data_IF_675110791679
#
_entry.id   IF_675110791679
#
_cell.length_a   1.000
_cell.length_b   1.000
_cell.length_c   1.000
_cell.angle_alpha   90.00
_cell.angle_beta   90.00
_cell.angle_gamma   90.00
#
_symmetry.space_group_name_H-M   'P 1'
#
loop_
_entity.id
_entity.type
_entity.pdbx_description
1 polymer ?
#
# COMPACT_ATOMS: atom_id res chain seq x y z
N UNK A 1 23.18 -43.26 -13.63
CA UNK A 1 24.08 -42.25 -13.23
C UNK A 1 23.23 -41.06 -13.69
N UNK A 2 23.29 -40.03 -12.26
CA UNK A 2 22.26 -38.48 -12.42
C UNK A 2 22.17 -38.19 -11.47
N UNK A 3 23.13 -38.22 -10.26
CA UNK A 3 22.67 -37.50 -9.13
C UNK A 3 23.94 -36.38 -8.86
N UNK A 4 23.62 -35.39 -9.62
CA UNK A 4 24.65 -34.19 -9.50
C UNK A 4 23.82 -33.03 -10.09
N UNK A 5 22.76 -32.63 -9.94
CA UNK A 5 21.95 -31.68 -10.55
C UNK A 5 21.30 -31.03 -9.48
N UNK A 6 21.65 -31.26 -8.47
CA UNK A 6 20.67 -30.37 -7.32
C UNK A 6 21.00 -29.31 -5.73
N UNK A 7 22.20 -29.10 -6.45
CA UNK A 7 23.46 -28.43 -5.32
C UNK A 7 24.03 -27.22 -5.60
N UNK A 8 23.44 -26.83 -7.04
CA UNK A 8 24.07 -25.31 -7.15
C UNK A 8 23.13 -23.81 -7.00
N UNK A 9 21.88 -24.36 -6.54
CA UNK A 9 20.74 -22.81 -6.43
C UNK A 9 20.95 -22.56 -4.39
N UNK A 10 21.67 -23.53 -3.75
CA UNK A 10 21.43 -23.08 -2.14
C UNK A 10 22.43 -22.69 -1.96
N UNK A 11 23.25 -21.71 -2.62
CA UNK A 11 24.52 -20.87 -2.05
C UNK A 11 24.41 -19.60 -2.32
N UNK A 12 23.68 -19.08 -2.94
CA UNK A 12 23.44 -17.21 -3.21
C UNK A 12 22.21 -17.63 -2.69
N UNK A 13 21.12 -17.73 -1.91
CA UNK A 13 19.89 -17.52 -1.18
C UNK A 13 20.35 -16.81 0.10
N UNK A 14 21.86 -17.38 0.48
CA UNK A 14 22.52 -17.13 2.00
C UNK A 14 22.94 -15.48 1.92
N UNK A 15 22.98 -15.14 0.55
CA UNK A 15 23.71 -13.41 1.20
C UNK A 15 22.41 -12.02 1.02
N UNK A 16 21.03 -12.17 0.47
CA UNK A 16 19.95 -11.68 0.65
C UNK A 16 19.54 -12.00 2.00
N UNK A 17 19.63 -13.27 3.12
CA UNK A 17 18.72 -13.42 4.00
C UNK A 17 19.72 -13.25 4.95
N UNK A 18 21.33 -13.12 4.92
CA UNK A 18 22.01 -12.22 5.66
C UNK A 18 22.20 -10.84 5.73
N UNK A 19 21.48 -10.01 4.62
CA UNK A 19 21.63 -8.60 4.49
C UNK A 19 20.32 -8.02 5.29
N UNK A 20 19.22 -9.06 5.35
CA UNK A 20 18.04 -8.67 6.10
C UNK A 20 18.49 -9.12 7.97
N UNK A 21 19.54 -9.67 7.93
CA UNK A 21 20.36 -10.15 9.49
C UNK A 21 20.74 -9.17 10.18
N UNK A 22 21.80 -8.13 9.54
CA UNK A 22 22.33 -7.26 9.74
C UNK A 22 21.77 -6.11 11.08
N UNK A 23 20.44 -6.39 11.23
CA UNK A 23 19.60 -5.75 12.18
C UNK A 23 18.74 -7.04 12.97
N UNK A 24 19.83 -7.55 13.47
CA UNK A 24 19.00 -8.62 14.56
C UNK A 24 18.56 -8.24 15.93
N UNK A 25 17.36 -6.99 16.07
CA UNK A 25 16.37 -6.47 16.57
C UNK A 25 15.57 -6.54 16.11
N UNK A 26 14.47 -7.15 16.22
CA UNK A 26 13.34 -7.43 15.67
C UNK A 26 11.91 -6.89 16.51
N UNK A 27 10.79 -6.68 16.28
CA UNK A 27 9.73 -5.91 16.91
C UNK A 27 10.12 -5.20 18.40
N UNK A 28 9.82 -4.44 18.67
CA UNK A 28 10.15 -4.07 20.16
C UNK A 28 9.53 -4.31 21.19
N UNK A 29 8.34 -5.08 20.70
CA UNK A 29 7.81 -6.02 21.63
C UNK A 29 8.06 -7.20 21.83
N UNK A 30 8.64 -8.10 20.65
CA UNK A 30 9.45 -8.83 20.64
C UNK A 30 10.20 -9.15 21.28
N UNK A 31 11.45 -7.67 21.59
CA UNK A 31 12.64 -7.89 22.02
C UNK A 31 12.39 -7.50 23.78
N UNK A 32 11.11 -6.98 23.92
CA UNK A 32 10.47 -7.10 25.35
C UNK A 32 10.22 -8.02 25.90
N UNK A 33 9.75 -9.16 24.84
CA UNK A 33 9.01 -10.68 25.52
C UNK A 33 10.62 -11.41 25.91
N UNK A 34 11.62 -11.15 24.71
CA UNK A 34 12.75 -11.62 24.98
C UNK A 34 13.53 -11.14 26.71
N UNK A 35 13.91 -10.09 26.70
CA UNK A 35 13.91 -9.84 27.85
C UNK A 35 13.02 -9.82 29.33
N UNK A 36 11.80 -9.97 29.11
CA UNK A 36 11.19 -10.24 30.22
C UNK A 36 9.76 -10.79 30.02
N UNK A 37 9.38 -12.24 29.63
CA UNK A 37 8.04 -12.53 29.81
C UNK A 37 7.00 -11.64 30.71
N UNK A 38 7.46 -10.73 31.83
CA UNK A 38 6.25 -10.19 33.04
C UNK A 38 6.16 -9.42 32.72
N UNK A 39 7.42 -8.06 31.85
CA UNK A 39 6.97 -7.01 31.46
C UNK A 39 6.70 -6.82 30.08
N UNK A 40 6.23 -7.97 29.02
CA UNK A 40 5.90 -8.38 28.30
C UNK A 40 3.98 -8.67 28.44
N UNK A 41 3.73 -9.45 29.07
CA UNK A 41 2.41 -9.87 29.73
C UNK A 41 1.73 -8.30 30.55
N UNK A 42 2.78 -7.53 31.21
CA UNK A 42 1.66 -6.24 31.85
C UNK A 42 1.45 -5.16 30.77
N UNK A 43 2.46 -5.18 29.63
CA UNK A 43 2.19 -4.39 29.01
C UNK A 43 1.05 -4.41 27.70
N UNK A 44 0.93 -5.71 27.49
CA UNK A 44 -0.73 -6.66 26.97
C UNK A 44 -1.41 -6.37 27.58
N UNK A 45 -1.80 -6.49 29.12
CA UNK A 45 -2.63 -6.30 29.91
C UNK A 45 -3.54 -4.54 29.91
N UNK A 46 -2.37 -3.89 30.32
CA UNK A 46 -2.68 -2.39 29.60
C UNK A 46 -3.45 -2.02 28.62
N UNK A 47 -2.89 -3.04 27.50
CA UNK A 47 -3.30 -2.72 26.02
C UNK A 47 -2.20 -1.96 25.37
N UNK A 48 -1.41 -1.84 25.90
CA UNK A 48 -0.14 -0.48 25.38
C UNK A 48 -0.07 -0.93 23.58
N UNK A 49 -0.06 -0.23 22.40
CA UNK A 49 0.35 -0.96 21.28
C UNK A 49 1.72 -0.20 21.19
N UNK A 50 2.52 -0.32 19.96
CA UNK A 50 4.02 -0.43 20.03
C UNK A 50 4.52 1.27 19.76
N UNK A 51 3.54 1.75 19.45
CA UNK A 51 3.50 3.39 19.13
C UNK A 51 3.73 3.67 20.60
N UNK A 52 2.31 3.85 21.62
CA UNK A 52 2.70 3.89 22.76
C UNK A 52 3.31 3.54 23.79
N UNK A 53 4.12 2.04 23.69
CA UNK A 53 5.28 1.34 24.34
C UNK A 53 6.61 2.43 23.95
N UNK A 54 6.79 2.82 22.68
CA UNK A 54 7.69 3.45 22.21
C UNK A 54 7.78 4.87 23.26
N UNK A 55 6.66 5.75 23.64
CA UNK A 55 6.51 7.28 23.50
C UNK A 55 6.45 6.97 25.46
N UNK A 56 6.58 5.85 26.31
CA UNK A 56 6.51 5.64 27.60
C UNK A 56 7.83 6.21 28.11
N UNK A 57 7.64 6.98 29.59
CA UNK A 57 8.44 7.85 30.06
C UNK A 57 9.34 6.90 31.43
N UNK A 58 10.36 7.35 31.53
CA UNK A 58 10.98 6.45 32.78
C UNK A 58 9.81 6.69 34.11
N UNK A 59 9.03 7.29 34.46
CA UNK A 59 8.14 7.34 35.64
C UNK A 59 7.11 6.57 34.66
N UNK A 60 6.44 6.24 33.74
CA UNK A 60 5.81 5.54 33.24
C UNK A 60 5.97 3.99 33.74
N UNK A 61 7.19 3.91 33.06
CA UNK A 61 7.88 2.35 33.66
C UNK A 61 8.34 2.08 34.88
N UNK A 62 8.50 3.37 35.90
CA UNK A 62 8.18 2.44 37.63
C UNK A 62 6.85 2.44 37.98
N UNK A 63 5.42 2.64 37.29
CA UNK A 63 4.38 2.90 37.27
C UNK A 63 3.87 1.13 37.06
N UNK A 64 4.31 1.00 35.65
CA UNK A 64 3.53 -0.55 34.87
C UNK A 64 4.51 -1.71 35.46
N UNK A 65 5.93 -1.55 35.82
CA UNK A 65 6.75 -2.43 36.51
C UNK A 65 7.25 -1.80 37.71
N UNK A 66 6.48 -1.78 39.10
CA UNK A 66 7.10 -1.77 40.45
C UNK A 66 7.97 -2.29 40.99
N UNK A 67 8.56 -1.91 42.01
CA UNK A 67 9.61 -2.45 42.96
C UNK A 67 10.83 -2.77 42.66
N UNK A 68 11.55 -2.70 43.55
CA UNK A 68 13.24 -2.90 42.92
C UNK A 68 13.16 -4.11 42.19
N UNK A 69 13.21 -5.06 42.06
CA UNK A 69 13.19 -6.46 41.25
C UNK A 69 13.34 -5.90 39.81
N UNK A 70 13.08 -5.22 40.08
CA UNK A 70 12.33 -4.91 38.39
C UNK A 70 13.37 -3.83 37.81
N UNK A 71 14.20 -3.02 38.56
CA UNK A 71 14.97 -1.38 38.63
C UNK A 71 15.97 -1.81 36.53
N UNK A 72 16.75 -3.47 36.74
CA UNK A 72 16.90 -3.85 35.79
C UNK A 72 16.51 -3.53 34.68
N UNK A 73 15.22 -4.45 34.35
CA UNK A 73 14.43 -4.34 33.55
C UNK A 73 13.88 -3.26 32.68
N UNK A 74 13.37 -2.32 33.59
CA UNK A 74 12.79 -0.79 33.58
C UNK A 74 14.48 -0.55 32.63
N UNK A 75 15.44 -0.16 33.20
CA UNK A 75 16.49 0.61 32.79
C UNK A 75 16.95 0.34 31.35
N UNK A 76 16.46 -1.81 30.77
CA UNK A 76 16.95 -2.15 29.69
C UNK A 76 15.68 -1.88 29.18
N UNK A 77 14.77 -1.57 29.01
CA UNK A 77 13.10 -1.47 28.56
C UNK A 77 13.39 0.13 28.14
N UNK A 78 14.30 1.04 28.63
CA UNK A 78 13.99 2.37 28.37
C UNK A 78 15.21 2.41 27.68
N UNK A 79 16.22 1.77 27.61
CA UNK A 79 17.28 1.38 26.80
C UNK A 79 16.78 1.65 24.99
N UNK A 80 16.13 0.34 25.46
CA UNK A 80 15.77 -0.62 23.69
C UNK A 80 14.61 0.81 23.21
N UNK A 81 13.87 1.94 24.14
CA UNK A 81 12.68 2.45 23.70
C UNK A 81 13.71 3.84 23.19
N UNK A 82 14.66 3.98 23.82
CA UNK A 82 15.37 5.18 23.32
C UNK A 82 16.52 4.78 21.93
N UNK A 83 16.65 3.49 21.46
CA UNK A 83 16.96 2.81 20.48
C UNK A 83 16.25 3.11 19.76
N UNK A 84 15.14 2.70 20.08
CA UNK A 84 14.29 2.65 18.55
C UNK A 84 13.62 4.02 18.08
N UNK A 85 13.52 4.99 19.54
CA UNK A 85 13.10 6.11 18.97
C UNK A 85 14.36 6.97 17.93
N UNK A 86 15.57 6.74 18.48
CA UNK A 86 16.60 6.98 17.34
C UNK A 86 16.75 6.60 15.74
N UNK A 87 15.76 5.47 15.66
CA UNK A 87 15.02 5.49 14.22
C UNK A 87 14.96 6.31 13.98
N UNK A 88 14.96 7.74 13.92
CA UNK A 88 14.86 8.79 12.76
C UNK A 88 15.75 8.83 11.26
N UNK A 89 14.96 8.86 10.07
CA UNK A 89 15.48 8.24 9.05
C UNK A 89 16.71 8.49 8.50
N UNK A 90 17.06 6.55 8.30
CA UNK A 90 18.59 6.23 7.56
C UNK A 90 19.29 7.52 7.01
N UNK A 91 19.92 8.56 7.91
CA UNK A 91 20.07 9.75 7.46
C UNK A 91 21.32 9.34 6.32
N UNK A 92 21.20 10.31 5.16
CA UNK A 92 21.80 9.60 4.04
C UNK A 92 23.02 9.77 3.64
N UNK A 93 23.82 10.45 4.75
CA UNK A 93 25.40 9.49 5.04
C UNK A 93 25.63 8.89 5.51
N UNK A 94 25.12 8.00 6.14
CA UNK A 94 24.89 6.38 6.67
C UNK A 94 24.98 5.28 5.11
N UNK A 95 23.74 5.59 4.21
CA UNK A 95 23.95 4.66 3.19
C UNK A 95 25.15 5.31 2.39
N UNK A 96 25.37 6.44 1.91
CA UNK A 96 26.49 6.86 1.00
C UNK A 96 27.87 6.73 1.68
N UNK A 97 28.13 6.11 3.48
CA UNK A 97 29.05 5.99 3.79
C UNK A 97 29.17 4.06 3.31
N UNK A 98 28.29 3.43 3.52
CA UNK A 98 28.04 1.64 3.22
C UNK A 98 28.38 1.70 1.79
N UNK A 99 28.01 2.30 1.04
CA UNK A 99 27.88 1.94 -0.45
C UNK A 99 29.41 2.57 -0.79
N UNK A 100 29.95 3.34 -0.29
CA UNK A 100 31.07 3.61 -0.72
C UNK A 100 32.46 2.70 -0.05
N UNK A 101 31.78 1.91 1.34
CA UNK A 101 32.73 0.70 1.82
C UNK A 101 32.56 -0.47 0.98
N UNK A 102 31.26 -0.96 0.27
CA UNK A 102 31.15 -1.78 -0.67
C UNK A 102 32.05 -1.51 -1.79
N UNK A 103 31.96 -0.29 -2.56
CA UNK A 103 32.88 -0.27 -3.56
C UNK A 103 34.33 0.15 -3.66
N UNK A 104 34.47 -0.18 -1.93
CA UNK A 104 36.48 0.45 -1.70
C UNK A 104 36.69 -1.35 -1.73
N UNK A 105 36.04 -2.15 -1.92
CA UNK A 105 36.56 -3.91 -2.07
C UNK A 105 37.16 -4.01 -3.20
N UNK A 106 38.35 -4.98 -2.90
CA UNK A 106 39.26 -5.18 -3.94
C UNK A 106 38.40 -5.75 -4.66
N UNK A 107 37.24 -6.89 -4.38
CA UNK A 107 36.68 -7.80 -5.71
C UNK A 107 35.64 -7.21 -6.14
N UNK A 108 35.43 -6.32 -5.88
CA UNK A 108 34.38 -5.39 -6.58
C UNK A 108 35.36 -4.52 -7.73
N UNK A 109 36.22 -3.46 -7.08
CA UNK A 109 37.30 -2.35 -7.64
C UNK A 109 37.51 -2.86 -8.99
N UNK A 110 37.96 -3.94 -9.13
CA UNK A 110 39.02 -4.41 -9.76
C UNK A 110 38.42 -5.60 -10.64
N UNK A 111 36.29 -6.20 -10.37
CA UNK A 111 36.23 -6.78 -11.38
C UNK A 111 35.57 -5.59 -12.75
N UNK A 112 35.89 -6.14 -13.85
CA UNK A 112 35.08 -5.64 -15.16
C UNK A 112 33.80 -5.87 -15.37
N UNK A 113 33.08 -6.72 -14.91
CA UNK A 113 32.00 -7.76 -14.62
C UNK A 113 30.75 -6.43 -13.35
N UNK A 114 31.80 -6.15 -12.60
CA UNK A 114 31.16 -4.99 -11.42
C UNK A 114 30.79 -3.67 -11.65
N UNK A 115 32.09 -3.57 -12.46
CA UNK A 115 32.53 -2.09 -13.50
C UNK A 115 31.37 -1.83 -14.29
N UNK A 116 30.52 -3.00 -15.16
CA UNK A 116 29.92 -2.36 -15.46
C UNK A 116 28.42 -2.41 -15.42
N UNK A 117 27.96 -3.49 -14.44
CA UNK A 117 26.89 -3.35 -13.63
C UNK A 117 26.71 -1.56 -12.55
N UNK A 118 28.06 -1.43 -12.33
CA UNK A 118 27.99 -0.18 -11.40
C UNK A 118 27.55 1.29 -12.11
N UNK A 119 28.18 1.08 -13.79
CA UNK A 119 27.81 1.86 -14.75
C UNK A 119 25.92 2.11 -15.04
N UNK A 120 25.72 1.05 -15.35
CA UNK A 120 24.26 0.76 -15.05
C UNK A 120 23.24 1.34 -14.32
N UNK A 121 24.04 1.17 -12.86
CA UNK A 121 23.08 1.92 -11.71
C UNK A 121 23.44 3.03 -11.31
N UNK A 122 24.61 3.63 -11.86
CA UNK A 122 25.22 4.89 -11.61
C UNK A 122 23.96 5.78 -13.14
N UNK A 123 23.85 5.19 -14.10
CA UNK A 123 22.48 6.09 -15.04
C UNK A 123 21.25 5.65 -14.52
N UNK A 124 20.88 5.16 -13.95
CA UNK A 124 19.30 4.76 -13.22
C UNK A 124 19.51 5.71 -11.94
N UNK A 125 20.59 6.13 -11.28
CA UNK A 125 20.81 7.03 -10.39
C UNK A 125 20.59 8.49 -10.90
N UNK A 126 21.61 8.44 -11.79
CA UNK A 126 20.98 9.74 -12.43
C UNK A 126 20.12 10.35 -12.58
N UNK A 127 19.38 9.62 -13.50
CA UNK A 127 17.92 9.80 -14.12
C UNK A 127 17.26 9.93 -13.54
N UNK A 128 16.62 9.10 -12.06
CA UNK A 128 16.28 9.47 -10.52
C UNK A 128 16.04 10.76 -10.20
N UNK A 129 17.85 11.29 -10.01
CA UNK A 129 18.14 12.62 -9.50
C UNK A 129 17.59 13.58 -10.51
N UNK A 130 17.21 13.56 -11.92
CA UNK A 130 16.43 14.38 -13.10
C UNK A 130 15.40 14.61 -12.67
N UNK A 131 14.45 13.55 -12.45
CA UNK A 131 13.38 13.02 -12.05
C UNK A 131 13.04 13.64 -10.70
N UNK A 132 13.59 13.69 -9.79
CA UNK A 132 13.08 14.16 -8.74
C UNK A 132 13.50 16.25 -8.71
N UNK A 133 14.73 15.97 -9.24
CA UNK A 133 14.92 17.98 -9.67
C UNK A 133 13.87 18.38 -10.12
N UNK A 134 13.43 17.24 -11.30
CA UNK A 134 11.47 18.47 -12.05
C UNK A 134 11.05 18.53 -11.08
N UNK A 135 10.81 17.36 -10.75
CA UNK A 135 9.66 17.29 -9.92
C UNK A 135 9.56 18.38 -8.26
N UNK A 136 10.60 18.52 -8.15
CA UNK A 136 10.66 19.83 -7.02
C UNK A 136 10.79 20.78 -7.86
N UNK A 137 11.19 21.40 -9.03
CA UNK A 137 10.87 22.66 -9.74
C UNK A 137 9.54 22.58 -9.79
N UNK A 138 8.85 21.92 -10.00
CA UNK A 138 7.36 21.71 -10.03
C UNK A 138 6.43 21.81 -8.80
N UNK A 139 6.98 21.64 -7.99
CA UNK A 139 6.54 22.19 -6.54
C UNK A 139 6.54 23.35 -5.96
N UNK A 140 8.23 23.81 -6.82
CA UNK A 140 8.35 25.43 -6.25
C UNK A 140 7.59 26.29 -6.98
N UNK A 141 7.05 26.16 -8.14
CA UNK A 141 6.74 26.60 -9.00
C UNK A 141 4.85 26.57 -8.42
N UNK A 142 4.69 25.72 -7.86
CA UNK A 142 3.15 25.44 -7.14
C UNK A 142 3.13 26.78 -6.12
N UNK A 143 4.13 26.52 -5.12
CA UNK A 143 4.05 27.16 -4.05
C UNK A 143 3.88 28.60 -4.53
N UNK A 144 5.27 28.76 -5.37
CA UNK A 144 5.01 30.43 -5.16
C UNK A 144 3.36 31.25 -6.07
N UNK A 145 2.82 30.23 -7.06
CA UNK A 145 1.81 30.44 -7.55
C UNK A 145 0.52 31.03 -6.36
N UNK A 146 0.65 30.04 -5.21
CA UNK A 146 0.04 30.25 -4.84
C UNK A 146 0.28 31.65 -3.23
N UNK A 147 1.61 31.41 -3.05
CA UNK A 147 1.70 32.85 -2.17
C UNK A 147 1.88 33.86 -2.90
N UNK A 148 1.95 33.72 -4.43
CA UNK A 148 1.15 35.71 -4.82
C UNK A 148 -0.16 35.41 -5.13
N UNK A 149 -1.01 34.68 -4.81
CA UNK A 149 -2.26 34.59 -4.77
C UNK A 149 -2.80 35.09 -3.72
N UNK A 150 -2.01 35.07 -2.66
CA UNK A 150 -2.18 35.08 -0.83
C UNK A 150 -1.90 36.61 -0.47
N UNK A 151 -1.19 37.19 -1.51
CA UNK A 151 -0.56 38.44 -0.98
C UNK A 151 -1.51 39.41 -1.58
N UNK A 152 -1.90 40.08 -0.64
CA UNK A 152 -3.52 40.95 -0.95
C UNK A 152 -2.89 42.74 -1.94
N UNK A 153 -3.46 43.03 -2.73
CA UNK A 153 -3.28 44.07 -3.70
C UNK A 153 -2.60 45.65 -2.97
N UNK A 154 -1.48 45.88 -2.96
CA UNK A 154 -1.21 47.04 -2.45
C UNK A 154 -2.14 47.97 -2.78
N UNK A 155 -2.84 48.84 -2.15
CA UNK A 155 -3.81 50.17 -2.61
C UNK A 155 -2.74 51.62 -2.74
N UNK A 156 -3.11 51.61 -3.86
CA UNK A 156 -3.15 53.21 -3.74
C UNK A 156 -4.21 54.20 -4.53
N UNK A 157 -4.47 55.40 -4.06
CA UNK A 157 -6.04 56.08 -3.56
C UNK A 157 -7.11 56.20 -4.68
N UNK A 158 -8.54 56.06 -4.19
CA UNK A 158 -9.57 56.76 -4.85
C UNK A 158 -9.66 57.93 -5.84
N UNK A 159 -10.69 57.51 -6.42
CA UNK A 159 -11.46 58.85 -6.79
C UNK A 159 -12.98 58.70 -7.01
N UNK A 160 -13.81 59.04 -6.55
CA UNK A 160 -15.14 59.36 -6.59
C UNK A 160 -15.85 59.63 -7.65
N UNK A 161 -17.37 58.70 -7.73
CA UNK A 161 -18.56 59.64 -8.59
C UNK A 161 -19.53 58.48 -9.06
N UNK A 162 -20.96 58.87 -8.84
CA UNK A 162 -21.84 57.95 -9.00
C UNK A 162 -22.79 57.48 -9.18
N UNK A 163 -23.41 56.36 -8.89
CA UNK A 163 -25.48 56.41 -9.00
C UNK A 163 -26.10 56.43 -10.50
N UNK A 164 -26.66 54.93 -11.22
CA UNK A 164 -27.87 54.93 -11.51
C UNK A 164 -28.29 53.35 -11.22
N UNK A 165 -29.23 53.36 -10.78
CA UNK A 165 -30.78 53.53 -11.45
C UNK A 165 -31.16 51.84 -12.10
N UNK A 166 -32.06 51.41 -10.96
CA UNK A 166 -32.55 49.73 -11.86
C UNK A 166 -33.37 50.39 -13.33
N UNK A 167 -33.68 49.24 -13.91
CA UNK A 167 -35.17 48.49 -13.31
C UNK A 167 -34.79 47.08 -13.37
N UNK A 168 -35.94 46.48 -12.96
CA UNK A 168 -36.62 44.70 -13.12
C UNK A 168 -37.36 44.41 -13.89
N UNK A 169 -37.11 43.44 -14.65
CA UNK A 169 -38.08 43.11 -15.67
C UNK A 169 -37.90 41.78 -15.93
N UNK A 170 -38.93 40.98 -16.48
CA UNK A 170 -39.65 39.47 -15.75
C UNK A 170 -39.58 38.27 -16.91
N UNK A 171 -39.57 37.37 -15.35
CA UNK A 171 -39.80 35.76 -16.04
C UNK A 171 -39.94 35.48 -17.78
N UNK A 172 -39.22 34.11 -17.79
CA UNK A 172 -39.63 33.00 -18.53
C UNK A 172 -39.23 31.80 -17.84
N UNK A 173 -40.35 31.07 -17.75
CA UNK A 173 -40.49 29.56 -17.84
C UNK A 173 -40.56 28.85 -19.32
N UNK A 174 -39.61 28.02 -19.21
CA UNK A 174 -39.64 26.91 -20.02
C UNK A 174 -39.03 25.18 -19.65
N UNK A 175 -39.99 24.59 -19.43
CA UNK A 175 -40.06 23.37 -19.35
C UNK A 175 -39.14 22.72 -20.29
N UNK A 176 -39.42 21.37 -18.99
CA UNK A 176 -38.66 20.34 -19.30
C UNK A 176 -38.50 19.46 -20.52
N UNK A 177 -37.84 18.56 -21.49
CA UNK A 177 -38.09 17.65 -21.40
C UNK A 177 -37.80 16.63 -20.75
N UNK A 178 -38.75 15.67 -20.14
CA UNK A 178 -38.79 14.26 -19.81
C UNK A 178 -38.08 13.42 -20.96
N UNK A 179 -37.46 12.50 -20.27
CA UNK A 179 -37.27 11.00 -21.14
C UNK A 179 -35.69 11.22 -21.07
N UNK A 180 -34.93 10.00 -20.24
CA UNK A 180 -34.57 8.89 -20.17
C UNK A 180 -34.97 7.85 -19.07
N UNK A 181 -36.04 7.39 -19.07
CA UNK A 181 -36.43 6.16 -18.91
C UNK A 181 -35.47 4.77 -18.99
N UNK A 182 -34.36 4.92 -18.20
CA UNK A 182 -33.24 3.66 -17.76
C UNK A 182 -33.58 2.81 -17.31
N UNK A 183 -33.64 1.87 -18.48
CA UNK A 183 -34.46 0.58 -17.93
C UNK A 183 -33.08 -0.23 -17.17
N UNK A 184 -33.38 -0.18 -16.00
CA UNK A 184 -32.81 -0.65 -14.73
C UNK A 184 -32.48 -1.86 -15.21
N UNK A 185 -31.36 -2.57 -15.61
CA UNK A 185 -30.98 -3.93 -16.31
C UNK A 185 -31.05 -4.70 -14.58
N UNK A 186 -31.27 -5.97 -14.72
CA UNK A 186 -31.48 -6.68 -13.54
C UNK A 186 -30.15 -6.92 -13.36
N UNK A 187 -29.99 -6.83 -11.66
CA UNK A 187 -28.61 -6.84 -11.15
C UNK A 187 -27.88 -8.34 -11.34
N UNK A 188 -26.76 -8.15 -11.58
CA UNK A 188 -25.79 -9.42 -11.50
C UNK A 188 -26.08 -9.81 -10.45
N UNK A 189 -26.10 -11.41 -10.61
CA UNK A 189 -26.08 -12.25 -8.87
C UNK A 189 -24.99 -12.77 -8.99
N UNK A 190 -23.90 -12.03 -7.77
CA UNK A 190 -22.29 -12.53 -7.29
C UNK A 190 -22.83 -13.82 -6.10
N UNK A 191 -21.81 -14.24 -5.80
CA UNK A 191 -21.07 -14.99 -4.75
C UNK A 191 -19.80 -14.10 -4.47
N UNK A 192 -19.83 -13.63 -2.86
CA UNK A 192 -18.80 -13.02 -2.67
C UNK A 192 -17.86 -14.29 -1.63
N UNK A 193 -16.70 -14.07 -2.33
CA UNK A 193 -15.23 -14.71 -1.48
C UNK A 193 -14.63 -14.14 -1.47
N UNK A 194 -14.33 -14.05 0.34
CA UNK A 194 -13.24 -13.40 0.89
C UNK A 194 -12.08 -14.70 1.50
N UNK A 195 -11.00 -14.07 0.61
CA UNK A 195 -9.87 -15.22 1.48
C UNK A 195 -8.77 -14.27 2.46
N UNK A 196 -9.13 -13.75 3.47
CA UNK A 196 -8.38 -13.15 3.84
C UNK A 196 -8.66 -11.59 4.36
N UNK A 197 -7.90 -10.93 4.71
CA UNK A 197 -8.07 -9.26 5.62
C UNK A 197 -7.92 -8.17 4.84
N UNK A 198 -9.05 -7.60 4.32
CA UNK A 198 -9.20 -6.63 3.20
C UNK A 198 -9.68 -5.46 3.92
N UNK A 199 -9.82 -5.51 5.12
CA UNK A 199 -10.32 -4.55 5.78
C UNK A 199 -11.79 -3.33 5.53
N UNK A 200 -12.70 -4.39 4.98
CA UNK A 200 -13.31 -3.75 4.05
C UNK A 200 -13.43 -2.99 3.03
N UNK A 201 -12.43 -2.85 2.47
CA UNK A 201 -12.36 -2.57 1.22
C UNK A 201 -12.84 -3.64 -0.24
N UNK A 202 -13.03 -4.78 -0.19
CA UNK A 202 -13.77 -5.46 -1.11
C UNK A 202 -15.02 -4.99 -1.25
N UNK A 203 -15.83 -4.32 -0.31
CA UNK A 203 -17.11 -3.55 -0.38
C UNK A 203 -17.24 -2.23 -0.61
N UNK A 204 -15.93 -1.34 -1.15
CA UNK A 204 -15.71 -0.26 -0.88
C UNK A 204 -15.61 -0.38 -2.53
N UNK A 205 -15.01 -1.26 -2.92
CA UNK A 205 -14.68 -1.79 -4.27
C UNK A 205 -15.85 -2.21 -5.24
N UNK A 206 -16.73 -3.22 -4.49
CA UNK A 206 -17.95 -3.09 -5.06
C UNK A 206 -19.00 -2.23 -5.20
N UNK A 207 -19.01 -1.18 -4.30
CA UNK A 207 -19.47 -0.04 -4.73
C UNK A 207 -19.32 0.73 -5.55
N UNK A 208 -17.97 1.09 -6.00
CA UNK A 208 -17.39 2.04 -7.05
C UNK A 208 -17.62 0.95 -8.31
N UNK A 209 -18.19 -0.33 -8.59
CA UNK A 209 -17.98 -1.21 -9.78
C UNK A 209 -19.74 -0.89 -10.26
N UNK A 210 -19.72 0.06 -11.74
CA UNK A 210 -20.85 0.49 -12.02
C UNK A 210 -21.78 -0.17 -12.63
N UNK A 211 -22.11 -1.85 -12.34
CA UNK A 211 -22.67 -2.93 -12.45
C UNK A 211 -23.50 -3.00 -11.20
N UNK A 212 -24.91 -3.00 -11.33
CA UNK A 212 -25.49 -3.38 -10.09
C UNK A 212 -25.57 -4.65 -10.01
N UNK A 213 -25.25 -5.22 -8.51
CA UNK A 213 -24.75 -6.43 -8.08
C UNK A 213 -25.73 -7.14 -7.24
N UNK A 214 -26.01 -8.53 -7.10
CA UNK A 214 -26.69 -8.71 -6.13
C UNK A 214 -26.14 -9.73 -4.90
N UNK A 215 -25.43 -9.67 -3.94
CA UNK A 215 -24.89 -10.96 -3.34
C UNK A 215 -26.38 -11.86 -3.26
N UNK A 216 -26.01 -13.31 -3.42
CA UNK A 216 -26.82 -14.77 -3.43
C UNK A 216 -25.65 -15.44 -2.97
N UNK A 217 -25.99 -16.80 -2.38
CA UNK A 217 -25.91 -18.44 -1.88
C UNK A 217 -24.88 -18.20 -3.54
N UNK A 218 -23.94 -19.54 -3.58
CA UNK A 218 -22.82 -20.21 -4.71
C UNK A 218 -24.18 -20.85 -5.50
N UNK A 219 -25.09 -21.65 -5.28
CA UNK A 219 -25.70 -22.31 -5.92
C UNK A 219 -26.54 -21.15 -7.15
N UNK A 220 -27.43 -20.00 -6.40
CA UNK A 220 -28.10 -19.36 -7.27
C UNK A 220 -27.06 -17.96 -8.03
N UNK A 221 -25.74 -18.02 -7.69
CA UNK A 221 -24.67 -16.50 -8.01
C UNK A 221 -24.65 -17.60 -10.22
N UNK A 222 -24.45 -16.26 -10.85
CA UNK A 222 -23.85 -16.35 -12.27
C UNK A 222 -22.57 -16.40 -12.25
N UNK A 223 -21.36 -15.85 -11.24
CA UNK A 223 -20.45 -15.44 -10.72
C UNK A 223 -20.23 -15.07 -9.86
N UNK A 224 -18.62 -16.02 -9.45
CA UNK A 224 -18.16 -15.58 -7.99
C UNK A 224 -16.97 -14.42 -8.15
N UNK A 225 -17.42 -13.54 -6.82
CA UNK A 225 -16.05 -12.45 -7.07
C UNK A 225 -15.30 -13.31 -6.00
N UNK A 226 -13.57 -13.36 -6.27
CA UNK A 226 -12.88 -13.68 -5.57
C UNK A 226 -11.98 -12.69 -4.73
N UNK A 227 -11.94 -12.55 -3.58
CA UNK A 227 -11.04 -11.73 -3.28
C UNK A 227 -9.87 -11.91 -2.74
N UNK A 228 -8.42 -12.07 -3.21
CA UNK A 228 -7.33 -12.31 -2.55
C UNK A 228 -6.24 -11.32 -1.73
N UNK A 229 -6.74 -10.80 -0.69
CA UNK A 229 -5.59 -10.06 0.02
C UNK A 229 -3.86 -10.37 0.53
N UNK A 230 -3.25 -9.93 -0.28
CA UNK A 230 -1.63 -10.22 -0.24
C UNK A 230 -0.88 -8.98 0.39
N UNK A 231 0.03 -9.83 1.67
CA UNK A 231 0.56 -8.33 2.26
C UNK A 231 1.64 -9.18 2.54
N UNK A 232 2.55 -10.24 2.10
CA UNK A 232 3.98 -10.34 2.15
C UNK A 232 3.85 -11.53 1.26
N UNK A 233 3.05 -12.64 1.26
CA UNK A 233 3.34 -14.00 0.72
C UNK A 233 2.16 -14.02 -0.53
N UNK A 234 2.51 -13.66 -1.74
CA UNK A 234 1.71 -13.76 -3.23
C UNK A 234 1.13 -15.11 -3.20
N UNK A 235 2.21 -16.10 -3.54
CA UNK A 235 2.20 -17.51 -3.79
C UNK A 235 0.81 -18.14 -2.73
N UNK A 236 1.39 -18.43 -1.44
CA UNK A 236 0.71 -19.90 -0.84
C UNK A 236 -0.86 -18.76 -1.01
N UNK A 237 -1.29 -17.35 -0.70
CA UNK A 237 -2.31 -16.66 -0.26
C UNK A 237 -3.27 -17.35 -1.81
N UNK A 238 -2.48 -16.90 -2.72
CA UNK A 238 -3.31 -17.33 -4.03
C UNK A 238 -3.74 -18.83 -4.49
N UNK A 239 -3.06 -19.76 -4.18
CA UNK A 239 -3.26 -21.31 -3.93
C UNK A 239 -4.68 -21.73 -3.15
N UNK A 240 -4.18 -21.42 -1.63
CA UNK A 240 -5.23 -21.32 -1.05
C UNK A 240 -6.75 -20.27 -1.62
N UNK A 241 -6.26 -19.36 -1.48
CA UNK A 241 -8.03 -18.85 -2.56
C UNK A 241 -8.52 -19.13 -3.46
N UNK A 242 -7.46 -19.83 -4.56
CA UNK A 242 -8.05 -20.37 -5.99
C UNK A 242 -8.27 -22.23 -5.27
N UNK A 243 -8.50 -22.44 -4.35
CA UNK A 243 -8.82 -23.68 -3.85
C UNK A 243 -10.09 -23.39 -3.12
N UNK A 244 -10.44 -22.65 -2.49
CA UNK A 244 -11.75 -22.18 -2.11
C UNK A 244 -12.73 -21.87 -3.25
N UNK A 245 -12.60 -21.79 -4.85
CA UNK A 245 -13.50 -21.53 -5.58
C UNK A 245 -14.36 -22.73 -6.23
N UNK A 246 -15.46 -23.03 -6.35
CA UNK A 246 -16.05 -24.05 -6.74
C UNK A 246 -15.68 -24.40 -8.34
N UNK A 247 -14.89 -25.81 -8.72
CA UNK A 247 -14.66 -25.38 -10.00
C UNK A 247 -15.66 -25.64 -11.06
N UNK A 248 -16.98 -26.02 -10.69
CA UNK A 248 -17.93 -25.26 -11.79
C UNK A 248 -18.99 -24.18 -12.34
N UNK A 249 -18.51 -23.14 -11.36
CA UNK A 249 -18.39 -21.67 -11.08
C UNK A 249 -17.56 -20.82 -11.94
N UNK A 250 -17.98 -19.51 -12.76
CA UNK A 250 -16.87 -18.73 -13.56
C UNK A 250 -16.46 -18.02 -11.93
N UNK A 251 -15.32 -17.34 -12.04
CA UNK A 251 -14.89 -16.31 -11.29
C UNK A 251 -14.11 -15.44 -11.88
N UNK A 252 -14.31 -14.53 -11.02
CA UNK A 252 -13.48 -12.77 -11.03
C UNK A 252 -12.40 -13.20 -10.12
N UNK A 253 -11.37 -13.04 -10.36
CA UNK A 253 -10.61 -12.86 -9.02
C UNK A 253 -9.84 -11.67 -8.93
N UNK A 254 -9.61 -10.94 -7.62
CA UNK A 254 -8.68 -10.10 -7.75
C UNK A 254 -8.08 -10.10 -6.74
N UNK A 255 -7.12 -9.91 -7.05
CA UNK A 255 -5.82 -9.86 -5.78
C UNK A 255 -5.49 -8.34 -5.32
N UNK A 256 -5.85 -8.18 -4.10
CA UNK A 256 -5.51 -7.14 -3.26
C UNK A 256 -4.49 -7.09 -2.78
N UNK A 257 -3.06 -6.32 -3.64
CA UNK A 257 -2.12 -5.75 -2.75
C UNK A 257 -1.85 -4.87 -1.74
N UNK A 258 -1.82 -5.43 -0.59
CA UNK A 258 -1.11 -4.14 0.52
C UNK A 258 0.05 -3.58 0.36
N UNK A 259 -0.10 -2.16 -0.22
CA UNK A 259 0.98 -1.70 -0.78
C UNK A 259 0.87 -0.11 -0.44
N UNK A 260 1.98 0.38 0.18
CA UNK A 260 2.10 2.15 -0.59
C UNK A 260 2.47 2.73 -2.05
N UNK A 261 3.58 1.09 -2.59
CA UNK A 261 3.93 1.67 -3.60
C UNK A 261 3.41 1.11 -4.73
N UNK A 262 2.49 1.00 -5.75
CA UNK A 262 1.66 0.37 -6.40
C UNK A 262 2.77 0.08 -8.07
N UNK A 263 3.81 0.84 -7.91
CA UNK A 263 4.79 0.45 -9.02
C UNK A 263 5.80 -0.57 -8.27
N UNK A 264 6.11 -0.35 -7.48
CA UNK A 264 6.68 -1.97 -6.78
C UNK A 264 6.27 -3.13 -7.21
N UNK A 265 4.95 -3.29 -6.59
CA UNK A 265 4.26 -4.57 -6.13
C UNK A 265 3.96 -5.26 -7.03
N UNK A 266 4.08 -5.00 -8.48
CA UNK A 266 3.34 -6.15 -9.23
C UNK A 266 4.77 -7.23 -9.60
N UNK A 267 5.25 -7.78 -8.76
CA UNK A 267 5.87 -9.01 -9.11
C UNK A 267 4.58 -9.93 -10.18
N UNK A 268 4.83 -10.14 -10.98
CA UNK A 268 3.93 -10.47 -11.82
C UNK A 268 4.27 -12.54 -11.30
N UNK A 269 2.94 -12.89 -10.63
CA UNK A 269 3.03 -14.64 -10.63
C UNK A 269 2.87 -15.25 -11.21
N UNK A 270 3.51 -16.10 -11.70
CA UNK A 270 3.70 -17.42 -12.79
C UNK A 270 2.97 -17.91 -12.23
N UNK A 271 1.61 -17.89 -11.89
CA UNK A 271 0.10 -18.89 -11.55
C UNK A 271 -0.55 -19.08 -12.61
N UNK A 272 -0.34 -20.21 -12.63
CA UNK A 272 -1.63 -21.07 -13.24
C UNK A 272 -2.70 -21.06 -12.75
N UNK A 273 -3.94 -20.21 -13.61
CA UNK A 273 -5.00 -20.40 -13.09
C UNK A 273 -5.89 -21.10 -13.39
N UNK A 274 -6.62 -21.70 -13.23
CA UNK A 274 -7.84 -23.12 -13.11
C UNK A 274 -8.76 -22.28 -14.52
N UNK A 275 -9.54 -22.93 -15.21
CA UNK A 275 -10.03 -22.51 -16.81
C UNK A 275 -11.38 -21.77 -16.15
N UNK A 276 -12.04 -21.91 -15.12
CA UNK A 276 -13.27 -21.55 -14.42
C UNK A 276 -12.92 -19.67 -13.73
N UNK A 277 -12.02 -19.69 -13.61
CA UNK A 277 -10.73 -18.25 -13.40
C UNK A 277 -11.02 -17.54 -14.66
N UNK A 278 -11.85 -16.05 -15.03
CA UNK A 278 -11.99 -16.23 -16.41
C UNK A 278 -11.35 -14.36 -16.10
N UNK A 279 -10.98 -13.67 -15.15
CA UNK A 279 -10.78 -12.62 -14.84
C UNK A 279 -9.43 -12.35 -13.84
N UNK A 280 -8.50 -11.80 -13.80
CA UNK A 280 -7.91 -12.29 -12.80
C UNK A 280 -7.34 -10.37 -12.86
N UNK A 281 -7.12 -9.53 -11.66
CA UNK A 281 -7.19 -8.23 -11.47
C UNK A 281 -6.19 -8.22 -10.51
N UNK A 282 -5.23 -7.07 -10.37
CA UNK A 282 -4.34 -6.86 -9.54
C UNK A 282 -4.88 -4.98 -8.68
N UNK A 283 -5.42 -5.05 -7.72
CA UNK A 283 -5.83 -3.86 -7.06
C UNK A 283 -4.44 -3.59 -5.81
N UNK A 284 -4.39 -2.26 -5.51
CA UNK A 284 -3.66 -1.56 -4.53
C UNK A 284 -4.87 -1.12 -3.38
N UNK A 285 -3.95 -1.59 -2.23
CA UNK A 285 -4.79 -0.61 -0.56
C UNK A 285 -3.70 -0.71 0.07
N UNK A 286 -4.17 0.05 1.39
CA UNK A 286 -3.40 0.62 2.77
C UNK A 286 -4.67 0.31 3.49
N UNK A 287 -3.96 0.72 5.01
CA UNK A 287 -5.23 0.84 6.07
C UNK A 287 -5.61 2.67 5.68
N UNK A 288 -5.57 3.54 4.70
CA UNK A 288 -6.22 4.32 4.36
C UNK A 288 -7.78 4.05 3.35
N UNK A 289 -7.33 3.02 2.74
CA UNK A 289 -8.57 2.54 1.83
C UNK A 289 -7.57 1.67 0.35
N UNK A 290 -8.76 1.75 -0.55
CA UNK A 290 -7.76 2.04 -1.89
C UNK A 290 -7.12 2.67 -2.94
N UNK A 291 -5.57 2.66 -2.97
CA UNK A 291 -4.82 3.59 -3.42
C UNK A 291 -5.59 4.37 -4.46
N UNK A 292 -5.53 6.02 -5.22
CA UNK A 292 -6.28 6.97 -6.17
C UNK A 292 -5.06 6.44 -7.04
N UNK A 293 -4.68 5.12 -8.04
CA UNK A 293 -4.19 5.36 -8.93
C UNK A 293 -4.22 4.61 -10.52
N UNK A 294 -3.47 4.91 -10.94
CA UNK A 294 -4.27 4.30 -12.81
C UNK A 294 -4.62 2.85 -12.72
N UNK A 295 -3.53 1.84 -12.16
CA UNK A 295 -3.40 0.65 -12.26
C UNK A 295 -5.02 0.45 -11.64
N UNK A 296 -5.73 0.88 -10.19
CA UNK A 296 -6.85 0.43 -9.42
C UNK A 296 -8.24 0.88 -10.42
N UNK A 297 -7.91 2.59 -11.57
CA UNK A 297 -8.55 2.87 -12.00
C UNK A 297 -9.34 1.89 -13.25
N UNK A 298 -8.21 1.37 -13.80
CA UNK A 298 -8.18 -0.02 -14.70
C UNK A 298 -9.09 -1.37 -14.51
N UNK A 299 -8.22 -1.83 -12.89
CA UNK A 299 -9.13 -2.93 -12.26
C UNK A 299 -10.48 -2.67 -12.26
N UNK A 300 -11.12 -1.23 -11.87
CA UNK A 300 -12.27 -1.23 -11.90
C UNK A 300 -13.00 -1.52 -13.02
N UNK A 301 -12.32 -1.14 -14.13
CA UNK A 301 -13.26 -1.05 -15.42
C UNK A 301 -13.03 -2.36 -15.65
N UNK A 302 -11.70 -3.25 -15.84
CA UNK A 302 -11.73 -4.56 -16.35
C UNK A 302 -12.85 -5.45 -15.51
N UNK A 303 -12.71 -5.16 -14.23
CA UNK A 303 -14.36 -5.92 -13.16
C UNK A 303 -15.47 -5.61 -13.97
N UNK A 304 -15.71 -4.18 -14.11
CA UNK A 304 -17.21 -3.63 -14.80
C UNK A 304 -17.60 -4.40 -15.92
N UNK A 305 -16.28 -4.64 -16.92
CA UNK A 305 -16.13 -5.32 -17.64
C UNK A 305 -16.74 -6.53 -17.89
N UNK A 306 -15.99 -7.39 -16.96
CA UNK A 306 -16.27 -9.00 -16.54
C UNK A 306 -17.61 -8.97 -16.02
N UNK A 307 -18.05 -8.43 -15.70
CA UNK A 307 -19.45 -8.55 -15.11
C UNK A 307 -20.45 -8.29 -15.62
N UNK A 308 -20.22 -7.46 -16.72
CA UNK A 308 -21.06 -6.54 -17.66
C UNK A 308 -21.68 -8.22 -18.60
N UNK A 309 -20.87 -9.18 -18.79
CA UNK A 309 -20.82 -10.08 -19.58
C UNK A 309 -22.10 -10.74 -19.19
N UNK A 310 -22.37 -10.84 -17.88
CA UNK A 310 -23.65 -11.57 -17.01
C UNK A 310 -24.88 -10.65 -17.07
N UNK A 311 -24.82 -9.41 -17.49
CA UNK A 311 -25.87 -8.48 -17.24
C UNK A 311 -26.93 -8.85 -18.71
N UNK A 312 -26.51 -9.54 -19.80
CA UNK A 312 -27.75 -9.68 -20.93
C UNK A 312 -28.00 -11.18 -21.09
N UNK A 313 -27.75 -12.19 -20.37
CA UNK A 313 -28.82 -13.97 -20.15
C UNK A 313 -29.77 -13.59 -19.51
N UNK A 314 -30.82 -13.00 -20.45
CA UNK A 314 -32.70 -13.35 -19.88
C UNK A 314 -32.82 -14.06 -21.09
#
# INVERSE_FOLDING_TARGET
MNAAKTNQNYRTCNFFHVLLDLQGRGAIREQIQQLSHEAAWVFADVGLDESEILTLSKQDLNELLPGTRNFKIRRRIAELINSAKQESPESSDSLVTRLRDLISRDDVKNSPVASAVLEDYLHILRDTEKQLASSLDLLRQHVKQLEDLRRPPQGHPSAVGPAAACPVGPVRNETHPRLNRTTTASPVKIHLLVCGKTLGFHADLLRRVGVPTQEVDVEQCQVVLLFCPVYSRAGTDIDAALSAVPGNKDAVMVIMHYTYYPQQSLTRTNASYPDNICTVVHIFFHDSGLLNCDSNRQALADIEAALKTYTAVQ
#
